data_IF_968640193543
#
_entry.id   IF_968640193543
#
_cell.length_a   1.000
_cell.length_b   1.000
_cell.length_c   1.000
_cell.angle_alpha   90.00
_cell.angle_beta   90.00
_cell.angle_gamma   90.00
#
_symmetry.space_group_name_H-M   'P 1'
#
loop_
_entity.id
_entity.type
_entity.pdbx_description
1 polymer ?
#
# COMPACT_ATOMS: atom_id res chain seq x y z
N UNK A 1 3.46 14.37 51.88
CA UNK A 1 1.84 14.43 52.12
C UNK A 1 1.16 15.41 51.77
N UNK A 2 2.04 16.85 52.36
CA UNK A 2 0.95 17.92 52.29
C UNK A 2 0.98 18.38 50.68
N UNK A 3 1.71 18.11 49.95
CA UNK A 3 1.56 18.47 48.56
C UNK A 3 1.08 18.22 47.93
N UNK A 4 0.56 16.56 47.97
CA UNK A 4 -0.35 15.98 47.22
C UNK A 4 -1.88 16.36 48.05
N UNK A 5 -2.26 16.86 49.28
CA UNK A 5 -3.41 16.97 49.55
C UNK A 5 -3.91 18.72 49.00
N UNK A 6 -2.64 19.27 48.97
CA UNK A 6 -2.91 20.58 48.21
C UNK A 6 -3.12 20.61 46.88
N UNK A 7 -2.77 19.90 45.79
CA UNK A 7 -2.75 19.29 44.44
C UNK A 7 -4.30 18.83 44.32
N UNK A 8 -4.35 17.77 44.94
CA UNK A 8 -5.90 16.97 45.40
C UNK A 8 -6.86 18.26 45.80
N UNK A 9 -6.89 18.71 46.40
CA UNK A 9 -7.30 20.18 47.03
C UNK A 9 -7.60 21.21 45.74
N UNK A 10 -6.85 21.19 44.68
CA UNK A 10 -7.14 22.11 43.69
C UNK A 10 -7.94 21.69 42.80
N UNK A 11 -7.92 20.32 42.33
CA UNK A 11 -8.76 19.82 41.23
C UNK A 11 -10.40 19.13 41.89
N UNK A 12 -10.39 19.03 43.05
CA UNK A 12 -11.68 19.43 43.39
C UNK A 12 -12.64 20.87 42.85
N UNK A 13 -13.56 20.65 41.57
CA UNK A 13 -14.37 21.70 41.54
C UNK A 13 -15.57 22.13 42.35
N UNK A 14 -16.14 20.92 43.80
CA UNK A 14 -17.01 21.00 44.53
C UNK A 14 -16.93 22.01 45.69
N UNK A 15 -18.08 22.33 46.45
CA UNK A 15 -17.76 23.20 47.06
C UNK A 15 -17.93 21.57 48.46
N UNK A 16 -17.39 21.76 49.49
CA UNK A 16 -17.33 20.76 50.27
C UNK A 16 -18.69 21.14 51.66
N UNK A 17 -19.70 19.88 51.64
CA UNK A 17 -20.31 19.89 53.15
C UNK A 17 -19.74 19.88 54.54
N UNK A 18 -20.44 20.82 54.84
CA UNK A 18 -19.98 20.80 56.67
C UNK A 18 -20.22 19.56 57.15
N UNK A 19 -18.99 19.81 57.99
CA UNK A 19 -19.30 17.83 58.78
C UNK A 19 -19.90 17.36 59.72
N UNK A 20 -21.17 18.41 59.78
CA UNK A 20 -22.11 17.82 60.27
C UNK A 20 -22.95 17.24 59.82
N UNK A 21 -22.91 17.19 58.32
CA UNK A 21 -24.02 16.68 58.01
C UNK A 21 -23.14 14.90 56.75
N UNK A 22 -21.92 14.91 57.89
CA UNK A 22 -21.04 14.10 56.53
C UNK A 22 -21.18 12.77 57.72
N UNK A 23 -21.32 12.06 57.84
CA UNK A 23 -21.60 10.50 58.67
C UNK A 23 -20.49 9.64 57.49
N UNK A 24 -19.07 9.21 58.22
CA UNK A 24 -18.20 8.98 58.31
C UNK A 24 -18.06 7.49 58.86
N UNK A 25 -18.23 6.34 57.44
CA UNK A 25 -18.24 4.53 58.05
C UNK A 25 -16.93 4.96 57.61
N UNK A 26 -16.16 3.67 58.09
CA UNK A 26 -14.39 3.17 58.21
C UNK A 26 -15.25 1.60 57.02
N UNK A 27 -16.20 1.72 57.10
CA UNK A 27 -16.55 0.15 55.90
C UNK A 27 -17.23 1.47 54.21
N UNK A 28 -17.29 2.16 54.52
CA UNK A 28 -17.50 2.79 53.07
C UNK A 28 -16.41 3.41 52.83
N UNK A 29 -15.58 3.48 53.75
CA UNK A 29 -14.04 3.83 53.03
C UNK A 29 -13.18 2.76 52.30
N UNK A 30 -13.37 1.50 53.18
CA UNK A 30 -12.92 0.18 52.76
C UNK A 30 -13.59 -0.09 51.00
N UNK A 31 -14.50 -0.20 50.61
CA UNK A 31 -15.66 0.04 49.57
C UNK A 31 -14.98 0.51 48.59
N UNK A 32 -14.84 1.74 48.79
CA UNK A 32 -14.33 3.22 47.65
C UNK A 32 -13.09 2.50 47.83
N UNK A 33 -11.88 2.22 48.46
CA UNK A 33 -10.72 1.65 48.34
C UNK A 33 -10.65 0.71 47.25
N UNK A 34 -11.46 -0.55 47.75
CA UNK A 34 -12.04 -1.46 46.86
C UNK A 34 -11.98 -1.47 45.04
N UNK A 35 -13.11 -0.58 44.92
CA UNK A 35 -13.65 0.08 44.50
C UNK A 35 -12.86 0.73 42.95
N UNK A 36 -12.00 1.35 43.53
CA UNK A 36 -11.27 2.25 43.00
C UNK A 36 -9.89 1.46 42.59
N UNK A 37 -9.40 0.38 43.29
CA UNK A 37 -8.57 -0.37 42.55
C UNK A 37 -8.72 -1.20 41.62
N UNK A 38 -10.37 -1.51 41.90
CA UNK A 38 -10.71 -2.93 40.53
C UNK A 38 -11.28 -1.84 39.19
N UNK A 39 -11.58 -0.65 39.41
CA UNK A 39 -11.42 0.65 38.14
C UNK A 39 -10.57 0.85 37.91
N UNK A 40 -8.96 1.03 38.42
CA UNK A 40 -7.73 0.87 38.02
C UNK A 40 -7.28 0.03 37.35
N UNK A 41 -7.57 -1.57 37.92
CA UNK A 41 -6.96 -2.73 37.27
C UNK A 41 -7.71 -2.49 36.04
N UNK A 42 -9.27 -2.23 36.02
CA UNK A 42 -9.48 -2.77 34.56
C UNK A 42 -9.20 -1.66 33.78
N UNK A 43 -8.90 -0.36 34.02
CA UNK A 43 -8.51 0.17 33.30
C UNK A 43 -7.02 0.33 32.33
N UNK A 44 -6.01 -0.07 33.80
CA UNK A 44 -4.83 -0.49 32.98
C UNK A 44 -4.63 -1.69 31.99
N UNK A 45 -5.52 -3.02 32.18
CA UNK A 45 -5.92 -4.08 31.21
C UNK A 45 -6.04 -3.58 29.86
N UNK A 46 -7.31 -2.92 29.91
CA UNK A 46 -7.88 -2.26 28.75
C UNK A 46 -6.56 -1.48 28.09
N UNK A 47 -6.10 -0.56 28.67
CA UNK A 47 -5.34 0.25 28.35
C UNK A 47 -3.60 -0.23 27.49
N UNK A 48 -3.21 -1.40 27.90
CA UNK A 48 -2.02 -2.44 27.48
C UNK A 48 -2.99 -3.06 26.46
N UNK A 49 -4.34 -3.56 26.33
CA UNK A 49 -4.45 -4.36 25.46
C UNK A 49 -4.82 -3.54 24.79
N UNK A 50 -5.36 -1.85 24.71
CA UNK A 50 -5.11 -1.14 22.97
C UNK A 50 -4.53 -0.99 23.02
N UNK A 51 -2.84 -0.44 23.82
CA UNK A 51 -1.84 -0.18 23.68
C UNK A 51 -0.86 -1.39 22.61
N UNK A 52 -1.36 -2.91 22.95
CA UNK A 52 -1.02 -3.75 22.11
C UNK A 52 -1.79 -4.02 20.99
N UNK A 53 -2.24 -3.52 20.20
CA UNK A 53 -2.61 -3.29 19.06
C UNK A 53 -2.48 -4.22 18.45
N UNK A 54 -3.11 -5.50 18.27
CA UNK A 54 -3.24 -6.15 17.25
C UNK A 54 -3.88 -5.61 16.05
N UNK A 55 -3.03 -5.95 14.83
CA UNK A 55 -3.83 -4.89 13.47
C UNK A 55 -4.26 -5.99 12.63
N UNK A 56 -5.54 -5.77 12.98
CA UNK A 56 -7.38 -6.24 12.26
C UNK A 56 -7.41 -6.14 11.03
N UNK A 57 -7.03 -6.93 10.00
CA UNK A 57 -7.07 -6.68 8.84
C UNK A 57 -8.89 -6.36 8.37
N UNK A 58 -9.10 -5.52 7.90
CA UNK A 58 -10.32 -5.14 7.23
C UNK A 58 -10.57 -4.72 5.69
N UNK A 59 -10.98 -6.12 5.00
CA UNK A 59 -10.75 -5.73 3.40
C UNK A 59 -12.36 -4.53 3.76
N UNK A 60 -11.95 -3.54 3.14
CA UNK A 60 -12.99 -2.77 2.14
C UNK A 60 -12.69 -2.51 1.13
N UNK A 61 -14.10 -2.73 0.44
CA UNK A 61 -14.02 -2.65 -0.82
C UNK A 61 -14.35 -0.79 -1.27
N UNK A 62 -13.22 -0.77 -2.20
CA UNK A 62 -12.43 0.67 -2.15
C UNK A 62 -13.16 0.94 -3.20
N UNK A 63 -14.18 1.85 -3.43
CA UNK A 63 -15.10 2.50 -4.46
C UNK A 63 -14.54 4.02 -4.80
N UNK A 64 -13.22 3.56 -4.94
CA UNK A 64 -12.34 4.68 -5.68
C UNK A 64 -11.31 3.97 -6.98
N UNK A 65 -11.43 2.47 -6.90
CA UNK A 65 -10.86 2.17 -7.68
C UNK A 65 -10.99 2.68 -9.21
N UNK A 66 -12.15 3.07 -9.63
CA UNK A 66 -12.65 3.88 -10.27
C UNK A 66 -11.65 5.06 -11.33
N UNK A 67 -10.79 6.04 -9.72
CA UNK A 67 -10.29 6.54 -9.91
C UNK A 67 -8.40 6.60 -10.04
N UNK A 68 -8.65 5.50 -9.68
CA UNK A 68 -7.32 4.74 -9.48
C UNK A 68 -7.16 3.13 -10.16
N UNK A 69 -7.66 3.30 -11.38
CA UNK A 69 -7.09 2.51 -12.84
C UNK A 69 -5.72 2.91 -13.28
N UNK A 70 -4.92 2.82 -12.17
CA UNK A 70 -3.17 3.19 -12.62
C UNK A 70 -2.65 1.69 -13.52
N UNK A 71 -1.87 1.56 -14.52
CA UNK A 71 -1.29 0.55 -15.00
C UNK A 71 -0.55 0.26 -13.55
N UNK A 72 -1.04 -1.21 -13.49
CA UNK A 72 0.20 -2.36 -12.56
C UNK A 72 1.50 -1.92 -13.47
N UNK A 73 2.70 -1.77 -12.50
CA UNK A 73 4.19 -1.55 -12.52
C UNK A 73 4.57 -2.86 -12.45
N UNK A 74 4.79 -3.90 -13.85
CA UNK A 74 5.50 -5.20 -13.12
C UNK A 74 6.56 -5.03 -13.47
N UNK A 75 7.57 -5.47 -12.85
CA UNK A 75 9.18 -5.73 -13.00
C UNK A 75 9.52 -6.95 -12.84
N UNK A 76 10.05 -7.73 -13.91
CA UNK A 76 9.96 -9.23 -14.18
C UNK A 76 11.79 -9.43 -14.66
N UNK A 77 11.87 -9.99 -13.98
CA UNK A 77 13.62 -10.47 -14.55
C UNK A 77 13.77 -12.18 -14.45
N UNK A 78 13.82 -12.86 -15.27
CA UNK A 78 13.93 -14.23 -16.15
C UNK A 78 15.12 -14.45 -16.73
N UNK A 79 15.71 -15.50 -16.86
CA UNK A 79 16.83 -15.89 -17.38
C UNK A 79 16.76 -17.40 -18.03
N UNK A 80 16.80 -17.23 -19.27
CA UNK A 80 16.61 -18.65 -20.02
C UNK A 80 18.18 -19.11 -20.46
N UNK A 81 18.58 -19.98 -19.76
CA UNK A 81 20.26 -20.61 -19.94
C UNK A 81 20.14 -21.09 -21.61
N UNK A 82 18.95 -21.95 -21.90
CA UNK A 82 19.22 -22.86 -22.17
C UNK A 82 18.45 -22.35 -23.95
N UNK A 83 18.17 -21.50 -24.16
CA UNK A 83 16.86 -20.97 -25.10
C UNK A 83 17.70 -19.63 -25.91
N UNK A 84 17.68 -19.21 -27.24
CA UNK A 84 18.52 -18.28 -27.81
C UNK A 84 17.26 -17.04 -27.74
N UNK A 85 17.80 -15.85 -27.50
CA UNK A 85 17.17 -15.02 -27.27
C UNK A 85 16.15 -14.56 -28.55
N UNK A 86 16.81 -14.56 -29.66
CA UNK A 86 15.44 -14.57 -31.01
C UNK A 86 14.47 -15.35 -30.86
N UNK A 87 14.60 -16.72 -30.55
CA UNK A 87 13.01 -17.34 -30.36
C UNK A 87 12.37 -17.15 -29.11
N UNK A 88 12.80 -16.07 -28.12
CA UNK A 88 11.60 -15.98 -27.20
C UNK A 88 11.01 -14.87 -27.11
N UNK A 89 9.51 -14.98 -27.09
CA UNK A 89 8.27 -13.97 -27.49
C UNK A 89 7.86 -13.78 -26.22
N UNK A 90 7.49 -12.37 -25.43
CA UNK A 90 6.60 -12.29 -24.27
C UNK A 90 5.55 -11.74 -24.67
N UNK A 91 4.66 -12.64 -24.08
CA UNK A 91 2.98 -11.80 -23.93
C UNK A 91 2.00 -11.71 -22.74
N UNK A 92 1.18 -10.44 -23.01
CA UNK A 92 0.69 -10.00 -21.29
C UNK A 92 -0.84 -10.39 -21.46
N UNK A 93 -1.29 -11.12 -20.55
CA UNK A 93 -3.26 -11.04 -20.67
C UNK A 93 -3.56 -11.30 -19.31
N UNK A 94 -4.74 -10.01 -19.64
CA UNK A 94 -5.23 -9.77 -18.21
C UNK A 94 -6.43 -10.51 -18.38
N UNK A 95 -7.24 -10.51 -17.06
CA UNK A 95 -8.37 -10.92 -16.87
C UNK A 95 -9.76 -10.34 -17.65
N UNK A 96 -9.23 -9.13 -18.34
CA UNK A 96 -9.92 -8.10 -18.79
C UNK A 96 -10.16 -8.56 -20.26
N UNK A 97 -9.53 -9.79 -21.11
CA UNK A 97 -9.04 -10.72 -22.32
C UNK A 97 -8.34 -9.58 -22.65
N UNK A 98 -7.73 -8.09 -22.26
CA UNK A 98 -6.87 -7.59 -22.97
C UNK A 98 -5.25 -8.52 -23.29
N UNK A 99 -5.08 -8.41 -24.75
CA UNK A 99 -3.70 -9.56 -24.66
C UNK A 99 -2.63 -7.95 -26.05
N UNK A 100 -1.21 -7.84 -24.99
CA UNK A 100 -0.49 -7.09 -25.59
C UNK A 100 0.35 -8.49 -26.17
N UNK A 101 -0.12 -8.53 -27.16
CA UNK A 101 0.90 -9.50 -28.07
C UNK A 101 2.91 -8.71 -28.33
N UNK A 102 3.57 -9.30 -28.24
CA UNK A 102 4.92 -8.76 -28.80
C UNK A 102 5.45 -7.30 -27.68
N UNK A 103 5.28 -7.64 -26.32
CA UNK A 103 5.56 -6.37 -25.93
C UNK A 103 6.42 -5.40 -26.48
N UNK A 104 6.09 -4.34 -26.74
CA UNK A 104 7.26 -3.53 -27.72
C UNK A 104 8.84 -3.68 -27.33
N UNK A 105 9.61 -3.62 -28.32
CA UNK A 105 11.44 -3.29 -27.85
C UNK A 105 11.20 -2.20 -27.04
N UNK A 106 10.00 -1.38 -26.64
CA UNK A 106 10.58 0.24 -26.09
C UNK A 106 10.37 -0.36 -24.23
N UNK A 107 9.34 -1.77 -23.67
CA UNK A 107 9.28 -2.29 -22.46
C UNK A 107 10.18 -3.26 -22.33
N UNK A 108 10.53 -3.96 -22.98
CA UNK A 108 10.93 -5.50 -22.72
C UNK A 108 12.65 -5.72 -23.59
N UNK A 109 13.89 -5.50 -22.36
CA UNK A 109 14.75 -5.48 -23.09
C UNK A 109 15.33 -7.24 -22.59
N UNK A 110 15.97 -7.58 -24.02
CA UNK A 110 16.63 -9.12 -24.02
C UNK A 110 18.12 -8.71 -24.24
N UNK A 111 18.56 -9.44 -23.13
CA UNK A 111 20.49 -9.68 -22.95
C UNK A 111 20.62 -11.18 -23.15
N UNK A 112 21.27 -11.37 -24.07
CA UNK A 112 21.78 -12.89 -23.88
C UNK A 112 22.85 -13.34 -22.95
N UNK A 113 23.03 -14.45 -22.35
CA UNK A 113 23.63 -14.75 -21.03
C UNK A 113 24.91 -16.15 -21.42
N UNK A 114 25.53 -15.96 -20.82
CA UNK A 114 25.92 -17.06 -20.57
C UNK A 114 26.05 -18.08 -19.67
N UNK A 115 26.38 -19.58 -19.64
CA UNK A 115 26.23 -20.45 -19.02
C UNK A 115 26.33 -20.31 -18.11
N UNK A 116 26.87 -19.33 -17.23
CA UNK A 116 26.92 -18.35 -15.71
C UNK A 116 26.42 -17.53 -15.28
N UNK A 117 24.90 -16.97 -16.43
CA UNK A 117 24.10 -15.86 -16.14
C UNK A 117 24.44 -14.68 -16.26
N UNK A 118 25.74 -14.86 -17.15
CA UNK A 118 26.49 -13.26 -16.97
C UNK A 118 26.01 -12.58 -18.33
N UNK A 119 25.56 -11.07 -18.52
CA UNK A 119 25.04 -10.82 -19.85
C UNK A 119 26.52 -11.05 -20.51
N UNK A 120 26.42 -11.56 -22.00
CA UNK A 120 27.48 -11.57 -23.48
C UNK A 120 26.78 -10.62 -24.12
N UNK A 121 27.75 -9.51 -24.71
CA UNK A 121 27.14 -8.66 -25.61
C UNK A 121 25.99 -7.33 -25.56
N UNK A 122 25.32 -6.82 -26.64
CA UNK A 122 24.82 -5.77 -26.59
C UNK A 122 23.64 -6.06 -26.17
N UNK A 123 22.66 -5.17 -26.26
CA UNK A 123 20.17 -5.43 -26.11
C UNK A 123 21.03 -6.34 -27.50
N UNK A 124 19.66 -7.14 -27.52
CA UNK A 124 19.58 -7.66 -28.91
C UNK A 124 17.96 -6.67 -29.10
N UNK A 125 18.30 -5.76 -30.03
CA UNK A 125 17.21 -4.99 -30.71
C UNK A 125 16.15 -5.93 -31.39
N UNK A 126 15.18 -6.47 -31.29
CA UNK A 126 14.13 -6.61 -32.29
C UNK A 126 13.68 -6.07 -32.70
N UNK A 127 14.54 -5.83 -33.77
CA UNK A 127 14.00 -5.04 -35.50
C UNK A 127 12.23 -5.47 -35.91
N UNK A 128 11.35 -4.44 -35.63
CA UNK A 128 9.88 -4.75 -35.22
C UNK A 128 9.80 -5.20 -36.58
N UNK A 129 9.43 -6.41 -36.66
CA UNK A 129 9.15 -7.26 -37.85
C UNK A 129 8.17 -7.09 -37.87
N UNK A 130 7.29 -6.02 -39.02
CA UNK A 130 6.43 -5.08 -39.30
C UNK A 130 5.28 -6.56 -40.03
N UNK A 131 4.38 -6.78 -39.23
CA UNK A 131 3.50 -7.93 -38.91
C UNK A 131 2.40 -7.14 -39.21
N UNK A 132 1.54 -7.15 -40.21
CA UNK A 132 0.61 -5.71 -40.73
C UNK A 132 -0.77 -6.24 -40.15
N UNK A 133 -0.63 -7.05 -39.21
CA UNK A 133 -1.58 -7.88 -38.21
C UNK A 133 -2.08 -7.48 -36.92
N UNK A 134 -1.23 -6.27 -36.45
CA UNK A 134 -1.13 -6.04 -35.44
C UNK A 134 -1.93 -4.30 -35.47
N UNK A 135 -1.62 -3.90 -36.43
CA UNK A 135 -2.40 -2.47 -36.13
C UNK A 135 -3.75 -2.46 -36.77
N UNK A 136 -4.28 -3.60 -36.99
CA UNK A 136 -5.49 -3.79 -37.06
C UNK A 136 -6.81 -3.60 -36.72
N UNK A 137 -6.38 -3.83 -35.22
CA UNK A 137 -7.39 -3.80 -34.09
C UNK A 137 -7.81 -2.68 -33.85
N UNK A 138 -6.54 -1.45 -33.63
CA UNK A 138 -6.89 -0.16 -32.69
C UNK A 138 -7.47 0.86 -33.66
N UNK A 139 -7.71 0.59 -35.05
CA UNK A 139 -8.28 1.70 -36.38
C UNK A 139 -9.80 1.42 -36.08
N UNK A 140 -10.81 0.14 -35.27
CA UNK A 140 -12.54 0.29 -35.36
C UNK A 140 -12.92 1.28 -34.49
N UNK A 141 -12.07 1.94 -33.29
CA UNK A 141 -12.82 2.98 -32.31
C UNK A 141 -11.59 4.12 -31.95
N UNK A 142 -12.47 5.34 -32.94
CA UNK A 142 -12.41 6.61 -32.87
C UNK A 142 -12.69 7.45 -33.65
N UNK A 143 -13.75 8.18 -33.26
CA UNK A 143 -13.95 9.23 -34.57
C UNK A 143 -13.33 10.63 -34.75
N UNK A 144 -13.22 10.94 -35.98
CA UNK A 144 -12.71 12.01 -36.99
C UNK A 144 -12.17 13.73 -36.02
N UNK A 145 -10.78 13.71 -35.72
CA UNK A 145 -10.83 15.50 -35.07
C UNK A 145 -9.25 15.87 -35.41
N UNK A 146 -8.97 16.36 -36.13
CA UNK A 146 -7.89 17.32 -36.33
C UNK A 146 -6.67 17.26 -36.00
N UNK A 147 -6.05 17.97 -36.41
CA UNK A 147 -4.24 18.27 -36.43
C UNK A 147 -3.59 19.14 -35.46
N UNK A 148 -1.95 18.44 -35.29
CA UNK A 148 -1.15 19.40 -35.39
C UNK A 148 0.05 18.49 -35.09
N UNK A 149 0.85 18.91 -36.00
CA UNK A 149 2.48 18.52 -36.12
C UNK A 149 3.25 19.22 -34.66
N UNK A 150 3.95 18.18 -34.47
CA UNK A 150 4.83 18.46 -33.21
C UNK A 150 5.89 17.72 -33.17
N UNK A 151 7.51 18.26 -32.96
CA UNK A 151 9.11 17.28 -32.70
C UNK A 151 9.04 17.22 -31.64
N UNK A 152 10.02 15.69 -31.65
CA UNK A 152 11.09 15.61 -30.76
C UNK A 152 11.44 15.93 -29.95
N UNK A 153 11.24 14.86 -28.97
CA UNK A 153 12.76 15.17 -28.01
C UNK A 153 12.75 13.65 -27.63
N UNK A 154 14.20 13.04 -28.04
CA UNK A 154 14.56 11.58 -27.16
C UNK A 154 14.93 11.74 -25.85
N UNK A 155 14.41 11.25 -24.35
CA UNK A 155 14.53 10.94 -23.36
C UNK A 155 15.07 9.86 -23.21
N UNK A 156 16.30 9.93 -23.05
CA UNK A 156 16.81 7.96 -22.39
C UNK A 156 17.02 7.69 -20.98
N UNK A 157 16.11 7.14 -20.18
CA UNK A 157 16.77 6.34 -19.31
C UNK A 157 15.60 5.38 -18.89
N UNK A 158 15.95 4.21 -18.38
CA UNK A 158 15.69 3.82 -16.88
C UNK A 158 16.38 2.06 -16.83
N UNK A 159 16.56 2.47 -15.53
CA UNK A 159 17.33 1.15 -15.19
C UNK A 159 16.24 0.20 -15.00
#
# INVERSE_FOLDING_TARGET
MEALRAAARRLDAFPKVSDDYVVRSRAGGALTLACAACCLLLFLSEARYHLAATSRTHLTVDSGRDAWAEKLHVEINVSFPEVPCGMLSLEALDVSGEMVLELHASHVRKWAIDRQGRRVGGPTRETANANPRAEAVDTARAPAGSHSAGSHSAGSEFV
#
